data_IF_001135716253
#
_entry.id   IF_001135716253
#
_cell.length_a   1.000
_cell.length_b   1.000
_cell.length_c   1.000
_cell.angle_alpha   90.00
_cell.angle_beta   90.00
_cell.angle_gamma   90.00
#
_symmetry.space_group_name_H-M   'P 1'
#
loop_
_entity.id
_entity.type
_entity.pdbx_description
1 polymer ?
#
# COMPACT_ATOMS: atom_id res chain seq x y z
N UNK A 1 -13.62 -6.28 8.43
CA UNK A 1 -15.16 -6.74 8.55
C UNK A 1 -15.72 -6.51 7.22
N UNK A 2 -15.92 -7.57 5.99
CA UNK A 2 -16.82 -7.47 4.64
C UNK A 2 -17.54 -6.24 4.46
N UNK A 3 -18.40 -6.23 5.67
CA UNK A 3 -19.83 -5.78 6.13
C UNK A 3 -19.23 -4.15 5.93
N UNK A 4 -18.36 -3.74 7.04
CA UNK A 4 -17.99 -2.36 7.03
C UNK A 4 -17.23 -2.38 5.73
N UNK A 5 -16.73 -2.79 4.84
CA UNK A 5 -15.81 -2.01 3.75
C UNK A 5 -17.04 -2.04 2.54
N UNK A 6 -17.87 -2.54 2.27
CA UNK A 6 -19.28 -2.83 1.55
C UNK A 6 -19.93 -1.45 1.92
N UNK A 7 -20.61 -1.24 3.18
CA UNK A 7 -21.06 -0.13 3.81
C UNK A 7 -20.05 1.04 3.52
N UNK A 8 -19.23 0.90 4.11
CA UNK A 8 -17.95 2.57 3.14
C UNK A 8 -17.86 2.88 1.84
N UNK A 9 -17.96 1.66 0.65
CA UNK A 9 -18.30 1.66 -0.58
C UNK A 9 -19.91 2.06 -1.28
N UNK A 10 -20.48 2.12 -0.43
CA UNK A 10 -21.88 2.68 -0.59
C UNK A 10 -21.97 3.58 -0.05
N UNK A 11 -21.85 4.08 0.92
CA UNK A 11 -21.57 5.53 1.67
C UNK A 11 -20.94 6.97 0.79
N UNK A 12 -19.53 6.38 0.41
CA UNK A 12 -18.47 7.04 -0.59
C UNK A 12 -18.87 7.06 -2.05
N UNK A 13 -20.23 6.04 -2.77
CA UNK A 13 -20.22 6.44 -4.06
C UNK A 13 -21.25 7.65 -4.03
N UNK A 14 -21.59 8.87 -3.21
CA UNK A 14 -21.53 9.75 -3.90
C UNK A 14 -20.42 10.70 -3.91
N UNK A 15 -19.63 10.59 -3.25
CA UNK A 15 -18.22 11.01 -3.67
C UNK A 15 -17.68 10.36 -4.95
N UNK A 16 -17.81 9.28 -5.64
CA UNK A 16 -17.00 9.09 -6.68
C UNK A 16 -18.33 9.49 -7.90
N UNK A 17 -19.62 9.55 -7.60
CA UNK A 17 -20.09 10.27 -8.52
C UNK A 17 -19.72 11.62 -8.72
N UNK A 18 -19.74 12.56 -7.75
CA UNK A 18 -19.30 13.97 -7.61
C UNK A 18 -18.25 13.91 -8.40
N UNK A 19 -16.86 13.12 -8.31
CA UNK A 19 -15.19 13.33 -8.71
C UNK A 19 -15.92 13.40 -10.26
N UNK A 20 -16.45 11.61 -10.92
CA UNK A 20 -16.45 11.30 -12.34
C UNK A 20 -17.66 12.54 -13.07
N UNK A 21 -18.77 12.85 -12.46
CA UNK A 21 -19.75 13.74 -13.15
C UNK A 21 -19.53 15.48 -13.15
N UNK A 22 -19.68 15.60 -11.47
CA UNK A 22 -19.42 17.19 -11.53
C UNK A 22 -18.22 17.78 -11.90
N UNK A 23 -17.01 17.14 -11.12
CA UNK A 23 -15.62 17.60 -11.13
C UNK A 23 -14.83 17.12 -12.80
N UNK A 24 -15.41 15.96 -13.45
CA UNK A 24 -15.25 15.21 -14.44
C UNK A 24 -13.78 14.94 -14.47
N UNK A 25 -13.04 14.48 -13.42
CA UNK A 25 -11.92 13.66 -13.64
C UNK A 25 -11.85 12.56 -14.34
N UNK A 26 -11.30 12.67 -15.24
CA UNK A 26 -11.12 11.54 -16.36
C UNK A 26 -9.85 10.19 -15.40
N UNK A 27 -8.91 10.83 -14.64
CA UNK A 27 -7.85 9.84 -14.36
C UNK A 27 -8.08 9.44 -12.57
N UNK A 28 -9.39 9.53 -12.10
CA UNK A 28 -9.54 9.20 -10.73
C UNK A 28 -9.84 7.71 -10.53
N UNK A 29 -9.56 7.29 -9.04
CA UNK A 29 -9.59 5.87 -8.73
C UNK A 29 -9.49 6.33 -7.17
N UNK A 30 -10.58 4.99 -6.38
CA UNK A 30 -10.57 5.53 -5.01
C UNK A 30 -10.48 3.54 -4.42
N UNK A 31 -9.60 3.67 -3.23
CA UNK A 31 -9.89 2.33 -2.52
C UNK A 31 -10.05 2.51 -1.16
N UNK A 32 -11.53 1.99 -0.96
CA UNK A 32 -11.84 2.63 0.22
C UNK A 32 -11.87 3.66 0.45
N UNK A 33 -11.23 4.46 1.52
CA UNK A 33 -10.94 5.34 2.13
C UNK A 33 -9.88 6.51 1.12
N UNK A 34 -8.49 5.93 0.41
CA UNK A 34 -7.67 6.43 0.19
C UNK A 34 -7.93 6.45 -1.38
N UNK A 35 -7.78 7.69 -2.13
CA UNK A 35 -8.46 8.47 -3.48
C UNK A 35 -7.20 8.98 -4.27
N UNK A 36 -7.08 8.79 -5.25
CA UNK A 36 -5.84 9.82 -6.18
C UNK A 36 -6.75 10.41 -7.36
N UNK A 37 -6.28 11.25 -8.13
CA UNK A 37 -6.66 12.08 -9.31
C UNK A 37 -5.28 12.05 -9.76
N UNK A 38 -5.50 12.06 -10.92
CA UNK A 38 -4.34 12.27 -12.30
C UNK A 38 -4.76 13.56 -13.27
N UNK A 39 -4.11 14.51 -13.02
CA UNK A 39 -4.08 15.55 -14.52
C UNK A 39 -2.60 15.89 -14.75
N UNK A 40 -2.53 16.68 -15.92
CA UNK A 40 -2.01 17.31 -16.66
C UNK A 40 -1.73 18.75 -15.95
N UNK A 41 -2.65 19.38 -15.68
CA UNK A 41 -3.21 20.73 -14.65
C UNK A 41 -2.90 20.59 -13.49
N UNK A 42 -1.91 21.58 -12.80
CA UNK A 42 -1.46 21.21 -11.49
C UNK A 42 -2.49 22.50 -11.06
N UNK A 43 -2.74 23.35 -11.60
CA UNK A 43 -4.21 24.52 -10.93
C UNK A 43 -5.25 23.92 -10.60
N UNK A 44 -5.45 22.89 -11.90
CA UNK A 44 -7.05 22.22 -11.45
C UNK A 44 -6.63 21.27 -10.38
N UNK A 45 -5.46 20.44 -10.20
CA UNK A 45 -5.41 19.63 -8.68
C UNK A 45 -5.62 20.47 -8.01
N UNK A 46 -4.85 21.83 -7.69
CA UNK A 46 -5.14 22.74 -6.47
C UNK A 46 -6.53 23.04 -6.07
N UNK A 47 -7.43 23.80 -7.67
CA UNK A 47 -8.58 23.75 -6.99
C UNK A 47 -9.48 22.73 -6.64
N UNK A 48 -9.32 21.69 -7.25
CA UNK A 48 -9.98 20.48 -7.22
C UNK A 48 -9.74 19.75 -5.48
N UNK A 49 -8.99 20.37 -5.36
CA UNK A 49 -8.64 19.87 -3.71
C UNK A 49 -9.48 20.52 -2.10
N UNK A 50 -9.39 21.99 -2.76
CA UNK A 50 -10.63 22.60 -2.08
C UNK A 50 -12.22 22.24 -2.06
N UNK A 51 -12.68 22.16 -3.51
CA UNK A 51 -13.92 20.96 -3.72
C UNK A 51 -14.17 19.95 -3.11
N UNK A 52 -13.26 19.48 -3.23
CA UNK A 52 -13.37 18.02 -2.86
C UNK A 52 -13.40 18.20 -1.05
N UNK A 53 -12.83 19.31 -0.36
CA UNK A 53 -12.51 19.21 0.88
C UNK A 53 -14.07 19.61 1.32
N UNK A 54 -14.51 20.84 0.75
CA UNK A 54 -16.04 21.16 1.32
C UNK A 54 -17.07 20.31 0.69
N UNK A 55 -17.10 19.49 -0.08
CA UNK A 55 -18.00 18.23 -0.44
C UNK A 55 -18.03 17.23 0.57
N UNK A 56 -16.38 16.64 0.90
CA UNK A 56 -16.87 15.91 2.24
C UNK A 56 -17.43 16.22 3.27
N UNK A 57 -16.86 17.58 3.38
CA UNK A 57 -17.67 18.17 4.77
C UNK A 57 -19.19 18.33 5.05
N UNK A 58 -19.69 18.97 3.92
CA UNK A 58 -20.84 19.34 3.45
C UNK A 58 -22.04 18.20 3.37
N UNK A 59 -21.30 17.24 2.79
CA UNK A 59 -22.56 16.09 1.76
C UNK A 59 -22.31 14.58 2.96
N UNK A 60 -21.15 14.42 3.50
CA UNK A 60 -20.71 13.39 4.26
C UNK A 60 -20.22 13.47 5.26
N UNK A 61 -20.39 14.57 6.04
CA UNK A 61 -19.93 15.16 7.23
C UNK A 61 -18.44 14.72 7.78
N UNK A 62 -17.50 14.74 6.55
CA UNK A 62 -15.96 13.46 6.63
C UNK A 62 -14.87 14.91 6.44
N UNK A 63 -13.84 14.82 7.16
CA UNK A 63 -12.89 15.90 7.15
C UNK A 63 -11.83 14.96 6.61
N UNK A 64 -11.27 15.75 5.59
CA UNK A 64 -10.37 15.89 4.57
C UNK A 64 -8.32 15.95 5.98
N UNK A 65 -7.79 14.77 5.67
CA UNK A 65 -6.84 14.82 6.44
C UNK A 65 -6.03 15.60 6.07
N UNK A 66 -5.50 16.47 5.94
CA UNK A 66 -4.67 17.71 4.63
C UNK A 66 -2.91 17.52 5.12
N UNK A 67 -2.66 16.57 5.90
CA UNK A 67 -1.11 16.24 6.15
C UNK A 67 -1.27 15.08 4.80
N UNK A 68 -2.27 14.03 4.78
CA UNK A 68 -2.01 13.07 3.96
C UNK A 68 -2.59 13.59 2.56
N UNK A 69 -3.02 15.02 1.95
CA UNK A 69 -3.53 15.33 0.93
C UNK A 69 -2.03 16.44 0.15
N UNK A 70 -1.85 15.43 -1.23
CA UNK A 70 -0.26 15.66 -1.38
C UNK A 70 -0.63 16.31 -3.54
N UNK A 71 -0.24 16.89 -4.16
CA UNK A 71 -0.05 17.47 -5.18
C UNK A 71 1.14 17.13 -5.49
N UNK A 72 1.57 15.99 -6.21
CA UNK A 72 3.22 15.83 -6.27
C UNK A 72 3.34 15.52 -7.83
N UNK A 73 4.25 15.73 -8.55
CA UNK A 73 4.50 15.23 -9.90
C UNK A 73 4.83 13.91 -9.72
N UNK A 74 4.12 13.06 -11.01
CA UNK A 74 4.18 12.15 -10.80
C UNK A 74 5.55 11.35 -11.03
N UNK A 75 6.49 11.85 -11.62
CA UNK A 75 7.47 11.15 -11.62
C UNK A 75 8.69 11.32 -10.48
N UNK A 76 7.84 12.09 -9.65
CA UNK A 76 8.15 11.76 -7.65
C UNK A 76 8.29 10.26 -7.17
N UNK A 77 6.69 9.77 -7.74
CA UNK A 77 6.39 8.33 -7.40
C UNK A 77 5.68 8.73 -6.03
N UNK A 78 4.73 7.96 -6.03
CA UNK A 78 3.74 7.82 -4.48
C UNK A 78 3.49 6.76 -4.06
N UNK A 79 3.81 6.56 -2.48
CA UNK A 79 3.09 5.49 -2.12
C UNK A 79 1.20 5.44 -1.97
N UNK A 80 0.87 3.89 -2.31
CA UNK A 80 -0.15 3.88 -2.28
C UNK A 80 -0.71 2.34 -2.53
N UNK A 81 -1.43 1.86 -1.51
CA UNK A 81 -1.28 0.57 -0.98
C UNK A 81 -0.56 -0.16 -0.41
N UNK A 82 0.41 0.27 0.14
CA UNK A 82 1.75 -0.37 0.43
C UNK A 82 2.58 -1.02 -0.57
N UNK A 83 2.62 -0.25 -1.75
CA UNK A 83 3.45 0.10 -3.13
C UNK A 83 4.31 1.25 -3.21
N UNK A 84 5.17 1.42 -3.77
CA UNK A 84 5.65 2.40 -4.13
C UNK A 84 5.71 2.61 -5.80
N UNK A 85 5.21 3.90 -6.02
CA UNK A 85 4.43 3.75 -7.95
C UNK A 85 5.05 4.83 -8.04
N UNK A 86 5.87 4.07 -9.34
CA UNK A 86 6.71 5.52 -10.39
C UNK A 86 6.18 5.16 -11.47
N UNK A 87 6.26 6.04 -12.79
CA UNK A 87 5.85 5.97 -14.48
C UNK A 87 7.07 4.45 -14.42
N UNK A 88 5.92 3.63 -15.47
CA UNK A 88 6.56 2.52 -15.76
C UNK A 88 6.97 1.59 -15.10
N UNK A 89 7.37 1.70 -13.30
CA UNK A 89 7.84 1.13 -12.45
C UNK A 89 7.16 1.16 -10.86
N UNK A 90 7.06 -0.19 -10.35
CA UNK A 90 6.15 -0.43 -9.21
C UNK A 90 6.86 -1.03 -8.51
N UNK A 91 7.41 -0.81 -6.80
CA UNK A 91 8.32 -1.28 -5.77
C UNK A 91 7.44 -1.53 -4.79
N UNK A 92 7.54 -2.63 -3.41
CA UNK A 92 7.59 -2.39 -2.48
C UNK A 92 7.71 -1.15 -1.98
N UNK A 93 6.67 -0.53 -0.55
CA UNK A 93 6.96 0.64 0.07
C UNK A 93 7.60 0.71 1.02
N UNK A 94 8.48 1.54 1.39
CA UNK A 94 9.28 1.85 2.21
C UNK A 94 9.39 1.56 3.80
N UNK A 95 7.62 2.02 3.48
CA UNK A 95 6.78 1.41 5.06
C UNK A 95 6.77 -0.15 5.20
N UNK A 96 6.32 -0.99 3.89
CA UNK A 96 5.93 -2.00 4.34
C UNK A 96 8.00 -2.75 3.90
N UNK A 97 8.75 -2.65 3.32
CA UNK A 97 10.40 -2.74 3.82
C UNK A 97 10.44 -2.79 5.01
N UNK A 98 10.15 -1.27 5.89
CA UNK A 98 10.54 -1.36 7.35
C UNK A 98 10.10 -2.63 8.20
N UNK A 99 8.53 -2.87 7.98
CA UNK A 99 7.77 -3.27 8.43
C UNK A 99 8.23 -4.93 8.63
N UNK A 100 8.52 -5.58 7.34
CA UNK A 100 9.06 -6.74 7.23
C UNK A 100 10.52 -6.66 7.97
N UNK A 101 11.53 -5.48 7.58
CA UNK A 101 13.01 -5.67 8.76
C UNK A 101 12.58 -5.67 10.00
N UNK A 102 11.78 -4.86 10.66
CA UNK A 102 11.29 -5.27 12.13
C UNK A 102 11.18 -6.43 12.52
N UNK A 103 10.20 -7.13 11.84
CA UNK A 103 9.69 -8.45 12.46
C UNK A 103 10.11 -9.49 12.14
N UNK A 104 11.19 -9.48 11.23
CA UNK A 104 12.65 -10.35 11.38
C UNK A 104 13.79 -10.28 11.87
N UNK A 105 13.63 -9.28 12.38
CA UNK A 105 15.38 -8.47 13.14
C UNK A 105 14.76 -9.38 15.02
N UNK A 106 12.99 -8.63 15.11
CA UNK A 106 12.91 -9.35 15.98
C UNK A 106 12.33 -10.92 16.32
N UNK A 107 12.16 -11.37 15.37
CA UNK A 107 12.62 -12.99 15.04
C UNK A 107 13.51 -13.55 15.67
N UNK A 108 14.84 -12.82 15.07
CA UNK A 108 16.34 -12.97 15.29
C UNK A 108 16.51 -12.79 16.16
N UNK A 109 16.04 -11.87 17.54
CA UNK A 109 16.31 -11.58 18.91
C UNK A 109 15.85 -11.82 19.70
N UNK A 110 14.52 -12.16 19.61
CA UNK A 110 13.47 -12.30 20.60
C UNK A 110 12.84 -13.72 20.51
N UNK A 111 12.44 -14.31 21.46
CA UNK A 111 11.28 -15.84 21.57
C UNK A 111 10.87 -16.05 19.88
N UNK A 112 10.94 -16.99 19.87
CA UNK A 112 10.17 -17.50 18.46
C UNK A 112 8.57 -17.75 18.41
N UNK A 113 8.57 -17.05 17.62
CA UNK A 113 6.94 -16.86 17.22
C UNK A 113 6.15 -18.44 17.29
N UNK A 114 4.77 -18.29 17.37
CA UNK A 114 4.47 -19.92 17.29
C UNK A 114 3.88 -19.87 15.66
N UNK A 115 4.40 -19.31 14.75
CA UNK A 115 3.67 -19.67 13.52
C UNK A 115 4.68 -19.12 12.34
N UNK A 116 6.41 -19.36 12.51
CA UNK A 116 7.13 -18.65 11.84
C UNK A 116 7.02 -19.35 10.54
N UNK A 117 6.45 -19.82 9.72
CA UNK A 117 5.90 -20.48 8.22
C UNK A 117 5.53 -19.52 8.15
N UNK A 118 4.17 -18.87 8.24
CA UNK A 118 2.76 -18.44 8.03
C UNK A 118 3.49 -16.92 7.68
N UNK A 119 4.24 -16.22 9.25
CA UNK A 119 4.95 -15.32 8.74
C UNK A 119 5.88 -15.07 8.12
N UNK A 120 6.68 -15.71 7.56
CA UNK A 120 7.50 -15.73 6.47
C UNK A 120 7.08 -15.85 4.84
N UNK A 121 6.14 -16.22 4.92
CA UNK A 121 5.28 -16.72 3.44
C UNK A 121 4.32 -15.16 3.65
N UNK A 122 3.89 -14.58 4.60
CA UNK A 122 3.08 -13.73 4.54
C UNK A 122 4.00 -12.61 4.11
N UNK A 123 5.20 -12.47 4.83
CA UNK A 123 5.82 -11.24 4.02
C UNK A 123 6.49 -11.75 2.65
N UNK A 124 6.68 -12.72 2.50
CA UNK A 124 7.40 -13.45 0.84
C UNK A 124 6.16 -13.00 -0.14
N UNK A 125 4.86 -13.24 0.06
CA UNK A 125 3.17 -12.60 -0.23
C UNK A 125 3.56 -10.76 -0.85
N UNK A 126 4.06 -10.42 0.17
CA UNK A 126 4.67 -8.92 -0.16
C UNK A 126 5.24 -8.80 -1.56
N UNK A 127 6.24 -9.64 -2.05
CA UNK A 127 6.24 -9.47 -2.51
C UNK A 127 6.75 -9.64 -4.09
N UNK A 128 5.53 -10.62 -3.91
CA UNK A 128 5.15 -11.44 -5.13
C UNK A 128 4.76 -9.89 -5.68
N UNK A 129 3.97 -9.43 -5.89
CA UNK A 129 3.67 -8.50 -7.07
C UNK A 129 4.48 -7.61 -7.40
N UNK A 130 5.57 -7.08 -6.68
CA UNK A 130 6.42 -6.17 -6.94
C UNK A 130 7.65 -6.40 -7.64
N UNK A 131 8.32 -5.54 -8.24
CA UNK A 131 9.32 -5.89 -8.61
C UNK A 131 10.99 -5.44 -7.95
N UNK A 132 10.82 -6.40 -6.69
CA UNK A 132 11.69 -6.24 -5.32
C UNK A 132 12.16 -7.31 -4.80
N UNK A 133 12.87 -8.19 -6.00
CA UNK A 133 13.46 -9.33 -5.55
C UNK A 133 15.03 -9.26 -5.11
N UNK A 134 15.70 -8.10 -5.21
CA UNK A 134 17.28 -7.99 -4.70
C UNK A 134 16.73 -7.69 -2.85
N UNK A 135 15.84 -6.46 -2.84
CA UNK A 135 15.27 -6.77 -1.46
C UNK A 135 15.12 -7.68 -0.71
N UNK A 136 14.23 -8.23 -1.02
CA UNK A 136 13.65 -9.98 -0.94
C UNK A 136 15.29 -10.59 -0.44
N UNK A 137 15.75 -10.81 -1.45
CA UNK A 137 17.12 -11.72 -0.95
C UNK A 137 17.84 -11.09 -0.13
N UNK A 138 17.76 -9.97 -0.39
CA UNK A 138 18.76 -9.32 1.16
C UNK A 138 18.23 -9.88 2.40
N UNK A 139 16.57 -9.58 2.47
CA UNK A 139 15.89 -9.20 3.60
C UNK A 139 16.26 -10.79 4.27
N UNK A 140 15.92 -11.80 3.70
CA UNK A 140 16.10 -13.48 3.48
C UNK A 140 17.03 -14.29 4.06
N UNK A 141 17.94 -13.90 2.94
CA UNK A 141 19.64 -14.60 3.12
C UNK A 141 20.54 -14.18 4.71
N UNK A 142 20.29 -12.94 5.00
CA UNK A 142 20.77 -13.05 6.78
C UNK A 142 20.31 -13.38 7.53
N UNK A 143 19.34 -13.97 8.00
CA UNK A 143 18.01 -14.75 8.76
C UNK A 143 18.47 -15.65 9.08
N UNK A 144 20.05 -16.58 9.36
CA UNK A 144 20.40 -18.10 9.34
C UNK A 144 19.05 -18.83 10.61
N UNK A 145 18.88 -18.02 11.64
CA UNK A 145 17.28 -18.86 12.30
C UNK A 145 16.54 -19.07 12.07
N UNK A 146 16.05 -18.63 10.41
CA UNK A 146 14.76 -19.50 9.77
C UNK A 146 15.30 -20.94 9.86
N UNK A 147 16.69 -21.41 9.49
CA UNK A 147 16.99 -22.67 8.97
C UNK A 147 16.75 -23.70 10.24
N UNK A 148 16.50 -23.21 11.18
CA UNK A 148 15.48 -24.33 12.33
C UNK A 148 14.08 -24.07 12.24
N UNK A 149 13.32 -23.74 11.59
CA UNK A 149 12.30 -23.66 10.73
C UNK A 149 11.24 -24.39 9.61
N UNK A 150 12.31 -24.42 8.33
CA UNK A 150 11.84 -24.63 7.42
C UNK A 150 13.16 -24.19 6.17
N UNK A 151 12.43 -24.32 5.15
CA UNK A 151 13.89 -24.08 3.98
C UNK A 151 13.08 -23.46 2.77
N UNK A 152 13.79 -22.51 2.59
CA UNK A 152 13.21 -22.17 0.72
C UNK A 152 13.08 -22.94 -0.44
N UNK A 153 12.27 -23.11 -0.86
CA UNK A 153 11.96 -24.21 -1.96
C UNK A 153 12.95 -23.95 -3.29
N UNK A 154 13.56 -23.03 -3.42
CA UNK A 154 14.49 -22.21 -4.71
C UNK A 154 14.81 -20.92 -3.84
N UNK A 155 15.74 -21.01 -4.93
CA UNK A 155 17.01 -19.47 -4.55
C UNK A 155 16.25 -18.37 -4.90
N UNK A 156 14.80 -18.64 -5.67
CA UNK A 156 14.29 -17.08 -5.72
C UNK A 156 13.34 -16.75 -4.09
N UNK A 157 13.32 -17.50 -3.39
CA UNK A 157 12.54 -16.90 -2.38
C UNK A 157 11.35 -16.75 -2.02
N UNK A 158 10.35 -17.68 -2.82
CA UNK A 158 8.85 -17.98 -3.97
C UNK A 158 8.24 -18.07 -2.40
N UNK A 159 8.50 -19.34 -1.64
CA UNK A 159 8.00 -20.17 -0.76
C UNK A 159 8.93 -20.71 0.20
N UNK A 160 8.32 -20.27 1.43
CA UNK A 160 8.75 -21.11 2.73
C UNK A 160 8.44 -22.19 3.42
N UNK A 161 9.04 -23.54 3.51
CA UNK A 161 8.47 -24.82 3.93
C UNK A 161 8.76 -25.05 5.16
N UNK A 162 7.92 -25.94 6.12
CA UNK A 162 8.35 -26.36 7.26
C UNK A 162 9.32 -27.46 7.09
N UNK A 163 10.36 -27.91 7.83
CA UNK A 163 10.99 -29.15 8.22
C UNK A 163 10.25 -29.88 9.19
#
# INVERSE_FOLDING_TARGET
>A
NLTSQLFSNVYLNVFDQFMKRELKCKHYGRYVDDFYVVSKDKKFLKEIVKEITVFMKEKLNLDIQEKKTHVINVKQGIDFLGAFIKPYRTYLSNKSIRRIRRGLYDFQHHKPKKNVVNMVNSYLGSFSHWKSNNIKIELFSKIGKLNNYGHFKDNSYRKFVKI
#
